data_IF_667952230955
#
_entry.id   IF_667952230955
#
_cell.length_a   1.000
_cell.length_b   1.000
_cell.length_c   1.000
_cell.angle_alpha   90.00
_cell.angle_beta   90.00
_cell.angle_gamma   90.00
#
_symmetry.space_group_name_H-M   'P 1'
#
loop_
_entity.id
_entity.type
_entity.pdbx_description
1 polymer ?
#
# COMPACT_ATOMS: atom_id res chain seq x y z
N UNK A 1 6.13 14.61 -4.47
CA UNK A 1 7.53 14.59 -5.67
C UNK A 1 8.13 14.02 -4.39
N UNK A 2 9.16 13.18 -5.61
CA UNK A 2 10.64 12.70 -4.81
C UNK A 2 11.78 13.68 -4.97
N UNK A 3 12.54 14.06 -3.93
CA UNK A 3 14.11 14.72 -3.98
C UNK A 3 14.96 13.63 -3.77
N UNK A 4 15.07 12.28 -4.76
CA UNK A 4 16.14 10.78 -4.05
C UNK A 4 17.52 11.14 -4.24
N UNK A 5 18.16 11.90 -4.76
CA UNK A 5 19.03 12.75 -5.16
C UNK A 5 19.83 13.65 -5.51
N UNK A 6 20.18 14.45 -4.44
CA UNK A 6 20.94 15.73 -4.60
C UNK A 6 22.64 15.79 -4.08
N UNK A 7 22.98 16.19 -5.00
CA UNK A 7 24.34 15.88 -5.22
C UNK A 7 24.86 17.64 -5.37
N UNK A 8 25.96 17.65 -3.95
CA UNK A 8 26.24 19.41 -3.63
C UNK A 8 27.80 19.27 -3.97
N UNK A 9 28.51 20.41 -4.37
CA UNK A 9 29.94 20.43 -4.36
C UNK A 9 30.02 21.37 -3.35
N UNK A 10 30.41 21.63 -1.69
CA UNK A 10 30.26 22.34 -0.99
C UNK A 10 31.49 22.70 -0.14
N UNK A 11 32.06 23.78 -0.61
CA UNK A 11 33.81 24.07 0.09
C UNK A 11 33.44 24.95 0.97
N UNK A 12 34.00 24.89 2.47
CA UNK A 12 34.50 25.88 3.31
C UNK A 12 35.35 26.65 3.23
N UNK A 13 35.61 28.10 3.21
CA UNK A 13 36.77 28.75 3.22
C UNK A 13 37.91 28.52 4.10
N UNK A 14 37.98 28.04 5.09
CA UNK A 14 38.67 28.27 6.47
C UNK A 14 38.55 26.89 7.00
N UNK A 15 38.35 25.54 6.25
CA UNK A 15 38.49 24.15 6.69
C UNK A 15 37.44 23.75 7.80
N UNK A 16 35.92 24.11 7.60
CA UNK A 16 35.05 23.93 8.94
C UNK A 16 34.61 22.78 8.36
N UNK A 17 34.80 22.02 9.02
CA UNK A 17 34.20 20.29 8.83
C UNK A 17 32.95 20.43 9.20
N UNK A 18 32.61 21.44 10.72
CA UNK A 18 30.83 21.22 11.40
C UNK A 18 30.35 22.02 10.29
N UNK A 19 30.64 23.58 10.04
CA UNK A 19 29.58 24.05 9.37
C UNK A 19 29.58 23.41 7.75
N UNK A 20 30.46 22.92 7.13
CA UNK A 20 30.26 21.74 6.25
C UNK A 20 29.23 20.95 6.42
N UNK A 21 29.42 20.11 7.38
CA UNK A 21 28.20 19.07 7.65
C UNK A 21 27.10 19.85 7.66
N UNK A 22 26.73 20.85 8.71
CA UNK A 22 25.45 21.23 9.22
C UNK A 22 24.83 21.90 7.57
N UNK A 23 25.49 22.50 7.16
CA UNK A 23 24.84 22.83 5.61
C UNK A 23 24.44 21.78 4.72
N UNK A 24 25.36 20.93 5.10
CA UNK A 24 24.56 19.19 3.88
C UNK A 24 23.49 18.78 4.60
N UNK A 25 23.19 18.63 6.50
CA UNK A 25 22.25 18.65 6.32
C UNK A 25 20.87 19.52 6.00
N UNK A 26 20.99 20.99 6.73
CA UNK A 26 20.32 21.65 6.02
C UNK A 26 19.63 21.77 5.23
N UNK A 27 20.16 21.23 3.67
CA UNK A 27 20.00 21.26 2.37
C UNK A 27 19.53 20.12 1.97
N UNK A 28 19.82 19.25 3.10
CA UNK A 28 18.90 17.89 2.66
C UNK A 28 17.20 18.27 3.43
N UNK A 29 17.05 18.90 4.76
CA UNK A 29 16.11 19.12 5.23
C UNK A 29 15.29 19.92 4.75
N UNK A 30 15.54 21.32 3.78
CA UNK A 30 14.92 21.87 2.98
C UNK A 30 14.82 21.19 1.47
N UNK A 31 15.32 20.23 1.00
CA UNK A 31 14.82 19.49 -0.61
C UNK A 31 13.58 18.82 -0.10
N UNK A 32 13.80 17.86 1.52
CA UNK A 32 12.77 17.27 2.10
C UNK A 32 11.46 18.59 2.65
N UNK A 33 11.38 19.73 2.50
CA UNK A 33 10.92 20.56 2.78
C UNK A 33 9.79 21.09 1.53
N UNK A 34 10.57 20.75 -0.27
CA UNK A 34 10.32 21.17 -0.77
C UNK A 34 9.22 20.14 -1.35
N UNK A 35 9.66 19.12 -0.96
CA UNK A 35 8.78 18.27 -1.80
C UNK A 35 6.91 18.10 -1.26
N UNK A 36 7.10 18.82 0.07
CA UNK A 36 5.34 18.80 0.32
C UNK A 36 4.90 20.45 -0.36
N UNK A 37 6.00 21.36 0.20
CA UNK A 37 5.61 23.16 -0.34
C UNK A 37 5.50 23.28 -1.39
N UNK A 38 6.44 22.61 -2.59
CA UNK A 38 6.54 22.90 -4.34
C UNK A 38 4.89 22.19 -4.70
N UNK A 39 4.50 21.24 -4.49
CA UNK A 39 3.18 20.80 -4.50
C UNK A 39 1.92 21.68 -4.33
N UNK A 40 1.96 21.76 -2.93
CA UNK A 40 1.07 22.79 -2.26
C UNK A 40 1.16 24.55 -2.66
N UNK A 41 2.40 24.80 -2.81
CA UNK A 41 2.33 26.18 -3.57
C UNK A 41 1.00 26.33 -4.88
N UNK A 42 2.26 25.06 -5.89
CA UNK A 42 1.19 24.72 -7.43
C UNK A 42 -0.20 24.09 -7.54
N UNK A 43 -0.25 23.55 -6.56
CA UNK A 43 -1.88 23.09 -6.42
C UNK A 43 -2.80 23.64 -5.64
N UNK A 44 -2.61 24.16 -4.25
CA UNK A 44 -3.67 24.72 -3.76
C UNK A 44 -3.98 25.87 -4.20
N UNK A 45 -5.69 26.12 -4.31
CA UNK A 45 -6.31 27.26 -4.58
C UNK A 45 -6.75 27.51 -2.95
N UNK A 46 -7.28 28.99 -3.03
CA UNK A 46 -8.42 29.79 -1.17
C UNK A 46 -9.19 28.48 -1.36
N UNK A 47 -10.35 28.22 -2.42
CA UNK A 47 -11.41 27.31 -2.17
C UNK A 47 -11.30 25.52 -2.17
N UNK A 48 -9.47 25.47 -2.18
CA UNK A 48 -9.62 24.01 -2.47
C UNK A 48 -7.93 23.56 -2.34
N UNK A 49 -8.00 23.81 -0.94
CA UNK A 49 -6.35 23.71 -0.47
C UNK A 49 -5.54 22.14 -0.75
N UNK A 50 -4.81 22.08 -1.09
CA UNK A 50 -3.96 20.42 -1.38
C UNK A 50 -3.12 20.62 0.12
N UNK A 51 -3.10 19.47 0.82
CA UNK A 51 -1.83 19.07 1.80
C UNK A 51 -0.60 18.23 1.53
N UNK A 52 0.25 18.65 1.22
CA UNK A 52 1.26 17.63 0.62
C UNK A 52 2.13 17.16 2.04
N UNK A 53 3.23 15.97 1.78
CA UNK A 53 3.29 15.39 3.12
C UNK A 53 4.81 15.05 2.25
N UNK A 54 6.37 15.28 3.56
CA UNK A 54 7.64 14.61 3.12
C UNK A 54 8.21 14.49 4.51
N UNK A 55 9.39 14.14 4.81
CA UNK A 55 9.69 13.57 6.26
C UNK A 55 9.78 14.67 6.87
N UNK A 56 10.18 15.92 6.60
CA UNK A 56 10.68 17.23 7.91
C UNK A 56 9.19 17.68 8.60
N UNK A 57 8.01 17.33 7.51
CA UNK A 57 6.76 18.08 7.63
C UNK A 57 6.19 16.95 8.72
N UNK A 58 6.10 15.08 8.23
CA UNK A 58 5.60 14.83 9.04
C UNK A 58 6.46 14.40 10.81
N UNK A 59 7.45 14.41 10.57
CA UNK A 59 8.26 15.09 11.77
C UNK A 59 7.94 16.14 12.86
N UNK A 60 7.40 17.43 12.12
CA UNK A 60 6.97 18.30 12.58
C UNK A 60 5.41 18.57 13.06
N UNK A 61 5.16 17.47 12.63
CA UNK A 61 3.21 17.08 12.88
C UNK A 61 3.48 16.03 14.11
N UNK A 62 4.51 15.12 14.13
CA UNK A 62 4.08 14.17 14.82
C UNK A 62 4.85 14.91 16.60
N UNK A 63 5.61 16.19 16.46
CA UNK A 63 6.02 16.62 17.18
C UNK A 63 4.79 17.91 17.85
N UNK A 64 3.93 18.28 16.78
CA UNK A 64 3.07 19.24 17.32
C UNK A 64 1.79 18.11 18.11
N UNK A 65 1.76 17.27 17.41
CA UNK A 65 0.66 15.87 18.28
C UNK A 65 1.09 15.37 19.40
N UNK A 66 2.03 16.03 20.14
CA UNK A 66 2.95 15.32 21.38
C UNK A 66 3.35 13.89 21.27
N UNK A 67 4.06 13.72 19.91
CA UNK A 67 4.56 12.63 19.82
C UNK A 67 6.06 12.77 20.22
N UNK A 68 6.75 11.51 20.95
CA UNK A 68 7.82 11.51 20.98
C UNK A 68 8.92 11.05 19.67
N UNK A 69 9.94 12.19 19.54
CA UNK A 69 10.63 12.18 18.26
C UNK A 69 11.87 11.09 18.90
N UNK A 70 12.18 9.90 18.51
CA UNK A 70 13.48 9.19 18.72
C UNK A 70 14.99 9.88 17.95
N UNK A 71 15.82 9.85 18.33
CA UNK A 71 16.92 9.91 17.36
C UNK A 71 17.77 8.32 17.99
N UNK A 72 17.76 7.28 17.18
CA UNK A 72 18.47 6.41 17.26
C UNK A 72 19.96 6.39 16.58
N UNK A 73 20.87 5.34 17.56
CA UNK A 73 22.38 5.11 17.57
C UNK A 73 22.61 4.06 17.88
N UNK A 74 23.49 3.37 17.73
CA UNK A 74 23.97 1.68 17.62
C UNK A 74 23.52 1.61 19.09
N UNK A 75 23.87 2.72 20.04
CA UNK A 75 23.56 2.43 21.91
C UNK A 75 22.25 2.09 22.13
N UNK A 76 21.03 2.52 21.34
CA UNK A 76 19.70 2.59 21.94
C UNK A 76 18.77 1.41 20.47
N UNK A 77 18.91 0.56 19.90
CA UNK A 77 18.31 -0.03 18.93
C UNK A 77 17.06 -0.35 19.65
N UNK A 78 17.22 -0.72 21.18
CA UNK A 78 16.53 -1.65 21.81
C UNK A 78 15.33 -1.29 21.76
N UNK A 79 15.01 0.49 21.92
CA UNK A 79 14.10 1.11 21.92
C UNK A 79 13.39 1.09 20.39
N UNK A 80 13.48 0.51 19.27
CA UNK A 80 12.80 -0.03 18.05
C UNK A 80 12.10 -0.60 18.18
N UNK A 81 11.64 -1.19 19.67
CA UNK A 81 10.20 -1.81 19.68
C UNK A 81 9.19 -1.16 20.61
N UNK A 82 9.39 0.21 20.92
CA UNK A 82 8.41 1.13 21.33
C UNK A 82 7.58 2.11 19.97
N UNK A 83 8.41 1.69 19.00
CA UNK A 83 7.82 2.38 17.95
C UNK A 83 7.00 1.62 17.36
N UNK A 84 5.18 2.41 16.66
CA UNK A 84 4.49 1.17 16.23
C UNK A 84 3.95 1.85 15.32
N UNK A 85 5.62 2.14 14.08
CA UNK A 85 5.64 2.24 12.53
C UNK A 85 5.93 0.99 12.08
N UNK A 86 5.62 0.71 10.87
CA UNK A 86 5.68 -0.14 10.11
C UNK A 86 7.17 -1.24 9.92
N UNK A 87 7.25 -2.39 9.50
CA UNK A 87 8.22 -3.34 9.92
C UNK A 87 9.35 -2.76 9.14
N UNK A 88 9.17 -2.64 7.64
CA UNK A 88 10.22 -2.12 6.80
C UNK A 88 11.16 -0.66 7.19
N UNK A 89 10.29 0.41 7.91
CA UNK A 89 10.59 1.18 8.10
C UNK A 89 11.99 0.62 9.47
N UNK A 90 11.22 -0.01 10.05
CA UNK A 90 12.39 -0.96 11.32
C UNK A 90 13.66 -1.33 11.52
N UNK A 91 13.53 -2.53 9.98
CA UNK A 91 14.28 -3.05 9.13
C UNK A 91 15.68 -2.23 9.04
N UNK A 92 14.84 -1.00 8.64
CA UNK A 92 15.62 0.04 7.63
C UNK A 92 16.91 0.60 8.15
N UNK A 93 15.51 1.25 9.63
CA UNK A 93 16.64 2.38 11.00
C UNK A 93 17.64 1.11 11.37
N UNK A 94 17.24 0.01 11.78
CA UNK A 94 17.81 -0.80 12.21
C UNK A 94 19.43 -1.54 11.53
N UNK A 95 19.27 -1.32 10.34
CA UNK A 95 20.26 -1.99 9.56
C UNK A 95 21.24 -0.87 9.31
N UNK A 96 20.89 0.59 8.57
CA UNK A 96 21.35 2.01 8.48
C UNK A 96 22.13 2.17 9.70
N UNK A 97 21.35 2.22 10.94
CA UNK A 97 22.29 2.44 12.35
C UNK A 97 23.63 1.88 12.60
N UNK A 98 23.27 0.48 11.74
CA UNK A 98 24.34 -0.58 12.46
C UNK A 98 25.44 -0.21 11.67
N UNK A 99 25.32 0.71 10.66
CA UNK A 99 26.30 0.76 9.74
C UNK A 99 27.15 2.34 10.07
N UNK A 100 26.99 2.84 11.82
CA UNK A 100 27.33 3.71 11.69
C UNK A 100 26.41 5.31 11.34
N UNK A 101 25.28 5.40 11.00
CA UNK A 101 24.20 6.02 10.71
C UNK A 101 23.61 6.75 11.44
N UNK A 102 22.78 7.60 12.13
CA UNK A 102 21.95 8.38 12.52
C UNK A 102 20.15 8.31 12.10
N UNK A 103 19.39 7.56 12.93
CA UNK A 103 18.07 7.72 12.61
C UNK A 103 16.84 8.56 13.20
N UNK A 104 16.59 9.27 12.83
CA UNK A 104 15.37 10.35 13.32
C UNK A 104 13.77 9.46 12.76
N UNK A 105 13.13 9.41 14.14
CA UNK A 105 11.77 8.62 13.49
C UNK A 105 10.99 8.84 14.46
N UNK A 106 9.21 9.55 14.30
CA UNK A 106 8.66 9.69 15.52
C UNK A 106 7.92 8.27 16.17
N UNK A 107 7.17 8.16 17.06
CA UNK A 107 6.76 7.17 17.71
C UNK A 107 5.84 5.91 17.16
N UNK A 108 4.59 7.07 16.33
CA UNK A 108 3.26 6.13 15.80
C UNK A 108 3.02 6.74 14.34
N UNK A 109 2.67 6.29 13.05
CA UNK A 109 2.03 6.78 12.15
C UNK A 109 1.61 8.04 12.30
N UNK A 110 1.26 9.17 11.44
CA UNK A 110 0.54 10.30 11.23
C UNK A 110 -0.45 9.88 10.59
N UNK A 111 -1.74 10.76 10.69
CA UNK A 111 -2.12 11.44 9.23
C UNK A 111 -2.56 12.38 9.09
N UNK A 112 -2.14 12.79 8.21
CA UNK A 112 -2.51 14.44 7.55
C UNK A 112 -2.94 14.39 6.06
N UNK A 113 -3.51 14.76 5.31
CA UNK A 113 -4.27 15.02 4.45
C UNK A 113 -4.70 14.17 3.41
N UNK A 114 -5.45 12.65 4.10
CA UNK A 114 -5.67 11.59 3.33
C UNK A 114 -3.90 10.19 3.51
N UNK A 115 -3.14 10.86 3.62
CA UNK A 115 -1.96 9.96 4.27
C UNK A 115 -1.86 9.54 5.73
N UNK A 116 -1.79 8.12 5.34
CA UNK A 116 -1.11 8.00 6.49
C UNK A 116 0.35 6.87 7.54
N UNK A 117 1.20 7.28 7.97
CA UNK A 117 2.37 6.54 7.66
C UNK A 117 3.46 7.39 8.25
N UNK A 118 4.54 7.24 8.32
CA UNK A 118 5.91 7.30 9.30
C UNK A 118 6.81 8.60 8.53
N UNK A 119 7.39 9.44 8.71
CA UNK A 119 8.33 10.00 8.31
C UNK A 119 9.53 10.38 9.68
N UNK A 120 10.48 9.89 8.70
CA UNK A 120 11.98 9.71 9.20
C UNK A 120 13.10 10.12 8.43
N UNK A 121 14.43 10.25 9.15
CA UNK A 121 15.44 10.41 8.16
C UNK A 121 17.04 9.62 9.17
N UNK A 122 17.28 9.60 7.83
CA UNK A 122 18.89 8.58 8.44
C UNK A 122 20.73 9.49 7.73
N UNK A 123 20.81 10.03 8.80
CA UNK A 123 21.80 10.68 8.65
C UNK A 123 23.43 10.30 8.88
N UNK A 124 24.44 10.42 8.13
CA UNK A 124 25.66 10.10 8.40
C UNK A 124 26.49 11.73 9.53
N UNK A 125 26.62 11.04 10.52
CA UNK A 125 26.86 12.02 11.47
C UNK A 125 28.22 13.30 11.05
N UNK A 126 29.35 12.12 10.75
CA UNK A 126 30.55 12.71 9.96
C UNK A 126 30.10 14.22 9.05
N UNK A 127 29.32 13.63 8.38
CA UNK A 127 29.53 14.76 6.77
C UNK A 127 27.88 15.44 6.62
N UNK A 128 26.93 14.82 7.53
CA UNK A 128 25.52 15.59 7.23
C UNK A 128 24.60 14.83 5.70
N UNK A 129 25.09 14.00 5.66
CA UNK A 129 24.80 13.56 4.06
C UNK A 129 23.80 12.83 4.51
N UNK A 130 22.31 12.15 4.32
CA UNK A 130 21.66 11.68 4.28
C UNK A 130 20.10 11.40 3.95
N UNK A 131 19.39 10.19 4.14
CA UNK A 131 18.46 10.03 3.18
C UNK A 131 16.80 10.57 4.22
N UNK A 132 15.75 11.18 3.89
CA UNK A 132 14.77 11.90 4.29
C UNK A 132 13.82 11.38 3.49
N UNK A 133 13.29 10.56 4.58
CA UNK A 133 12.37 9.22 3.98
C UNK A 133 10.73 9.39 4.42
N UNK A 134 9.80 8.92 3.91
CA UNK A 134 8.02 8.94 4.30
C UNK A 134 8.36 7.52 4.02
N UNK A 135 7.41 6.35 5.38
CA UNK A 135 7.28 5.55 4.99
C UNK A 135 5.21 5.16 5.25
N UNK A 136 4.45 4.09 3.92
CA UNK A 136 3.32 4.73 4.28
C UNK A 136 2.33 5.35 3.32
N UNK A 137 1.25 5.55 3.08
CA UNK A 137 0.24 5.85 2.10
C UNK A 137 -0.29 4.63 1.95
N UNK A 138 -1.87 5.02 0.66
CA UNK A 138 -2.54 4.07 0.21
C UNK A 138 -2.28 2.94 -0.59
N UNK A 139 -1.02 3.08 -1.01
CA UNK A 139 0.23 2.72 -2.28
C UNK A 139 0.75 1.57 -1.54
N UNK A 140 0.12 0.51 -1.52
CA UNK A 140 0.39 -1.11 -1.33
C UNK A 140 0.00 -2.05 -0.72
N UNK A 141 -1.24 -1.58 0.00
CA UNK A 141 -1.87 -2.65 0.86
C UNK A 141 -2.99 -3.67 -0.44
N UNK A 142 -3.69 -2.81 -0.56
CA UNK A 142 -4.34 -3.73 -2.25
C UNK A 142 -3.73 -4.22 -2.85
N UNK A 143 -2.57 -3.89 -3.60
CA UNK A 143 -1.64 -4.37 -4.27
C UNK A 143 -1.37 -5.78 -3.84
N UNK A 144 -0.63 -5.72 -2.63
CA UNK A 144 -0.54 -6.99 -1.68
C UNK A 144 -1.14 -8.04 -1.21
N UNK A 145 -2.70 -7.29 -1.14
CA UNK A 145 -3.68 -8.04 -0.61
C UNK A 145 -4.48 -8.69 -1.88
N UNK A 146 -4.21 -8.20 -3.13
CA UNK A 146 -4.44 -8.79 -3.91
C UNK A 146 -3.67 -9.55 -4.38
N UNK A 147 -2.15 -9.31 -4.30
CA UNK A 147 -0.87 -10.24 -4.91
C UNK A 147 -1.40 -11.34 -4.61
N UNK A 148 -1.59 -11.50 -2.86
CA UNK A 148 -1.68 -12.40 -2.04
C UNK A 148 -2.92 -13.57 -2.15
N UNK A 149 -3.90 -12.98 -2.74
CA UNK A 149 -4.86 -13.57 -3.17
C UNK A 149 -5.14 -14.07 -4.33
N UNK A 150 -4.20 -13.62 -5.19
CA UNK A 150 -3.68 -14.21 -6.61
C UNK A 150 -2.47 -15.80 -6.42
N UNK A 151 -1.72 -15.11 -5.44
CA UNK A 151 -0.92 -16.50 -5.29
C UNK A 151 -1.46 -17.83 -4.89
N UNK A 152 -2.60 -17.40 -3.94
CA UNK A 152 -3.10 -18.69 -3.02
C UNK A 152 -4.01 -19.05 -3.88
N UNK A 153 -4.86 -18.13 -5.23
CA UNK A 153 -5.51 -18.89 -6.32
C UNK A 153 -4.76 -19.56 -7.81
N UNK A 154 -3.64 -19.29 -7.55
CA UNK A 154 -2.30 -20.13 -8.22
C UNK A 154 -2.42 -21.12 -7.83
N UNK A 155 -1.94 -21.28 -6.68
CA UNK A 155 -1.03 -22.57 -5.73
C UNK A 155 -2.32 -23.45 -5.77
N UNK A 156 -3.65 -22.81 -5.41
CA UNK A 156 -4.68 -23.89 -5.08
C UNK A 156 -4.98 -24.48 -6.26
N UNK A 157 -5.22 -23.95 -7.80
CA UNK A 157 -5.12 -24.59 -9.65
C UNK A 157 -4.11 -25.41 -9.31
N UNK A 158 -2.65 -25.19 -8.73
CA UNK A 158 -1.55 -25.56 -9.68
C UNK A 158 -1.75 -27.03 -8.40
N UNK A 159 -2.51 -27.22 -7.37
CA UNK A 159 -2.63 -28.60 -6.51
C UNK A 159 -3.59 -29.52 -7.09
N UNK A 160 -4.58 -29.42 -7.63
CA UNK A 160 -5.37 -30.01 -8.56
C UNK A 160 -4.80 -30.32 -9.91
N UNK A 161 -3.63 -29.58 -10.64
CA UNK A 161 -3.19 -30.10 -11.88
C UNK A 161 -2.79 -31.47 -11.69
N UNK A 162 -1.43 -31.40 -10.14
CA UNK A 162 -0.76 -32.61 -9.89
C UNK A 162 -1.72 -33.89 -9.78
N UNK A 163 -2.95 -33.55 -9.63
CA UNK A 163 -3.57 -35.01 -8.80
C UNK A 163 -4.64 -35.58 -10.33
N UNK A 164 -4.84 -34.27 -11.23
CA UNK A 164 -5.49 -34.58 -12.51
C UNK A 164 -4.73 -35.49 -13.43
N UNK A 165 -3.80 -36.06 -13.34
CA UNK A 165 -3.38 -36.65 -14.28
C UNK A 165 -3.96 -38.36 -14.64
N UNK A 166 -4.45 -38.63 -13.94
CA UNK A 166 -5.58 -39.79 -14.17
C UNK A 166 -7.05 -39.59 -14.38
N UNK A 167 -7.58 -38.69 -14.63
CA UNK A 167 -8.99 -38.39 -15.15
C UNK A 167 -8.67 -38.22 -16.21
N UNK A 168 -9.14 -39.09 -17.19
CA UNK A 168 -9.22 -39.06 -18.61
C UNK A 168 -10.94 -39.20 -19.27
N UNK A 169 -11.26 -37.99 -19.06
CA UNK A 169 -12.43 -37.78 -19.61
C UNK A 169 -13.31 -35.75 -20.22
N UNK A 170 -12.51 -35.79 -21.52
CA UNK A 170 -13.03 -34.61 -22.07
C UNK A 170 -14.74 -34.24 -21.91
N UNK A 171 -14.93 -33.53 -20.84
CA UNK A 171 -16.04 -32.63 -20.71
C UNK A 171 -16.17 -31.67 -19.31
N UNK A 172 -15.06 -31.60 -18.85
CA UNK A 172 -14.60 -30.55 -18.02
C UNK A 172 -14.32 -29.41 -17.75
N UNK A 173 -13.44 -29.25 -19.58
CA UNK A 173 -13.14 -27.54 -20.06
C UNK A 173 -14.04 -26.14 -19.83
N UNK A 174 -15.33 -26.75 -19.96
CA UNK A 174 -16.07 -25.69 -20.17
C UNK A 174 -16.59 -25.14 -18.60
N UNK A 175 -16.99 -26.30 -17.42
CA UNK A 175 -16.74 -25.96 -16.09
C UNK A 175 -15.44 -25.27 -15.77
N UNK A 176 -14.96 -25.79 -15.98
CA UNK A 176 -13.05 -24.90 -15.55
C UNK A 176 -12.84 -23.55 -16.38
N UNK A 177 -13.47 -23.59 -17.50
CA UNK A 177 -13.72 -21.89 -18.11
C UNK A 177 -14.74 -21.04 -17.63
N UNK A 178 -15.88 -21.41 -16.95
CA UNK A 178 -16.96 -20.89 -16.27
C UNK A 178 -15.97 -20.04 -15.15
N UNK A 179 -15.46 -21.40 -14.17
CA UNK A 179 -14.68 -21.08 -13.04
C UNK A 179 -13.86 -19.87 -13.07
N UNK A 180 -13.16 -19.54 -14.15
CA UNK A 180 -12.12 -18.49 -14.69
C UNK A 180 -12.66 -17.59 -15.57
N UNK A 181 -13.29 -17.67 -15.80
CA UNK A 181 -14.56 -15.96 -16.35
C UNK A 181 -14.82 -15.64 -14.99
N UNK A 182 -15.46 -16.42 -14.14
CA UNK A 182 -16.45 -15.91 -12.60
C UNK A 182 -14.75 -14.65 -11.59
N UNK A 183 -14.02 -15.82 -11.71
CA UNK A 183 -12.55 -14.80 -11.38
C UNK A 183 -12.61 -13.51 -11.79
N UNK A 184 -12.25 -13.16 -13.09
CA UNK A 184 -12.25 -12.58 -14.00
C UNK A 184 -13.25 -11.81 -13.29
N UNK A 185 -14.59 -11.43 -13.51
CA UNK A 185 -15.78 -10.77 -13.30
C UNK A 185 -15.49 -10.22 -11.92
N UNK A 186 -14.95 -11.26 -10.78
CA UNK A 186 -14.49 -10.27 -9.51
C UNK A 186 -13.34 -9.27 -9.68
N UNK A 187 -12.59 -9.63 -10.08
CA UNK A 187 -11.61 -8.77 -10.76
C UNK A 187 -11.89 -7.51 -11.40
N UNK A 188 -13.02 -7.47 -12.09
CA UNK A 188 -13.57 -6.41 -12.72
C UNK A 188 -13.85 -5.33 -11.57
N UNK A 189 -15.27 -6.33 -10.98
CA UNK A 189 -15.89 -5.56 -9.88
C UNK A 189 -15.16 -5.46 -9.04
N UNK A 190 -14.32 -5.64 -8.76
CA UNK A 190 -13.43 -4.61 -7.42
C UNK A 190 -12.50 -3.59 -7.85
N UNK A 191 -12.02 -3.41 -9.54
CA UNK A 191 -11.21 -2.63 -9.44
C UNK A 191 -12.11 -1.14 -9.82
N UNK A 192 -13.71 -1.67 -10.39
CA UNK A 192 -14.94 -0.18 -10.24
C UNK A 192 -15.35 -0.14 -9.27
N UNK A 193 -15.76 -0.49 -8.05
CA UNK A 193 -15.96 -0.87 -6.59
C UNK A 193 -14.23 0.33 -6.07
N UNK A 194 -12.73 -0.02 -6.41
CA UNK A 194 -12.06 0.65 -5.81
C UNK A 194 -11.98 2.15 -6.14
N UNK A 195 -12.50 2.48 -8.15
CA UNK A 195 -12.61 4.00 -8.40
C UNK A 195 -13.70 4.64 -7.87
N UNK A 196 -14.56 4.03 -6.81
CA UNK A 196 -15.74 4.69 -6.81
C UNK A 196 -16.23 5.36 -5.55
N UNK A 197 -14.93 5.92 -5.04
CA UNK A 197 -15.17 6.40 -3.36
C UNK A 197 -15.25 5.52 -2.17
N UNK A 198 -16.53 4.26 -2.75
CA UNK A 198 -16.43 3.28 -1.71
C UNK A 198 -15.70 3.10 -0.38
N UNK A 199 -17.00 3.46 0.72
CA UNK A 199 -16.14 2.55 2.56
C UNK A 199 -15.66 1.15 2.41
N UNK A 200 -14.66 1.00 3.02
CA UNK A 200 -14.16 -0.37 3.44
C UNK A 200 -15.40 -1.59 3.82
N UNK A 201 -16.41 -1.20 4.62
CA UNK A 201 -17.72 -2.11 4.30
C UNK A 201 -18.38 -2.54 3.41
N UNK A 202 -18.61 -1.38 2.18
CA UNK A 202 -18.92 -1.85 1.24
C UNK A 202 -18.12 -2.23 0.14
N UNK A 203 -16.71 -1.74 0.20
CA UNK A 203 -15.89 -2.59 -0.66
C UNK A 203 -16.03 -4.45 -0.04
N UNK A 204 -16.06 -4.63 0.90
CA UNK A 204 -15.99 -6.25 1.83
C UNK A 204 -17.27 -6.41 0.94
N UNK A 205 -18.23 -5.90 0.91
CA UNK A 205 -19.86 -6.18 0.35
C UNK A 205 -19.65 -6.54 -0.93
N UNK A 206 -18.95 -6.28 -1.90
CA UNK A 206 -18.75 -6.27 -3.49
C UNK A 206 -17.91 -7.38 -3.37
N UNK A 207 -17.02 -7.48 -2.83
CA UNK A 207 -16.34 -8.69 -2.82
C UNK A 207 -16.87 -9.99 -2.11
N UNK A 208 -17.39 -9.93 -1.19
CA UNK A 208 -18.41 -11.10 -0.79
C UNK A 208 -19.76 -11.16 -1.67
N UNK A 209 -20.14 -10.54 -2.53
CA UNK A 209 -20.86 -11.24 -3.64
C UNK A 209 -19.88 -11.36 -4.46
N UNK A 210 -18.85 -10.71 -5.17
CA UNK A 210 -18.26 -11.72 -6.75
C UNK A 210 -17.95 -12.57 -6.03
N UNK A 211 -17.20 -13.23 -5.14
CA UNK A 211 -17.03 -14.75 -4.49
C UNK A 211 -17.86 -15.53 -4.83
N UNK A 212 -19.49 -15.11 -4.71
CA UNK A 212 -20.23 -16.38 -4.83
C UNK A 212 -20.68 -16.93 -5.69
N UNK A 213 -20.79 -16.63 -7.63
CA UNK A 213 -20.54 -17.59 -8.32
C UNK A 213 -18.73 -18.57 -8.43
N UNK A 214 -17.99 -18.30 -7.55
CA UNK A 214 -16.62 -18.89 -7.81
C UNK A 214 -16.96 -20.12 -6.67
N UNK A 215 -17.54 -19.67 -5.51
CA UNK A 215 -18.03 -20.33 -4.41
C UNK A 215 -19.19 -21.61 -5.07
N UNK A 216 -19.82 -21.12 -5.60
CA UNK A 216 -21.17 -21.81 -6.29
C UNK A 216 -20.16 -23.02 -7.48
N UNK A 217 -19.31 -22.47 -8.44
CA UNK A 217 -18.63 -23.42 -9.26
C UNK A 217 -17.71 -24.36 -8.70
N UNK A 218 -17.20 -23.97 -7.40
CA UNK A 218 -16.35 -25.31 -6.52
C UNK A 218 -17.56 -26.12 -6.17
N UNK A 219 -18.53 -25.46 -5.48
CA UNK A 219 -19.34 -26.88 -4.62
C UNK A 219 -20.14 -27.52 -5.97
N UNK A 220 -20.36 -26.98 -7.42
CA UNK A 220 -21.24 -28.08 -7.94
C UNK A 220 -19.96 -28.85 -8.85
N UNK A 221 -18.91 -28.56 -8.73
CA UNK A 221 -18.00 -29.38 -9.25
C UNK A 221 -17.68 -30.85 -8.09
N UNK A 222 -18.30 -31.09 -6.90
CA UNK A 222 -18.40 -32.41 -6.48
C UNK A 222 -19.68 -32.63 -6.63
N UNK A 223 -20.75 -32.63 -7.30
CA UNK A 223 -21.98 -33.29 -7.68
C UNK A 223 -22.26 -33.47 -9.33
N UNK A 224 -22.35 -34.89 -9.02
CA UNK A 224 -23.10 -35.38 -10.66
C UNK A 224 -23.80 -34.63 -11.55
N UNK A 225 -24.15 -33.72 -11.85
CA UNK A 225 -24.59 -32.95 -12.93
C UNK A 225 -24.04 -32.36 -14.01
N UNK A 226 -25.14 -32.89 -15.24
CA UNK A 226 -24.42 -32.80 -16.28
C UNK A 226 -24.24 -31.13 -16.91
N UNK A 227 -22.47 -31.22 -17.41
CA UNK A 227 -21.86 -30.03 -17.71
C UNK A 227 -22.46 -29.09 -18.47
N UNK A 228 -23.71 -28.89 -19.12
CA UNK A 228 -24.45 -27.85 -19.73
C UNK A 228 -25.40 -27.10 -17.99
N UNK A 229 -25.74 -28.20 -17.33
CA UNK A 229 -26.64 -27.57 -15.74
C UNK A 229 -25.51 -26.92 -15.36
N UNK A 230 -24.46 -27.45 -14.94
CA UNK A 230 -23.64 -26.63 -14.76
C UNK A 230 -23.10 -25.07 -14.98
N UNK A 231 -22.86 -24.66 -16.32
CA UNK A 231 -23.06 -24.20 -17.05
C UNK A 231 -23.52 -22.95 -16.64
N UNK A 232 -24.92 -23.20 -16.78
CA UNK A 232 -26.29 -22.44 -16.85
C UNK A 232 -26.25 -21.90 -15.63
N UNK A 233 -26.52 -22.80 -14.29
CA UNK A 233 -26.19 -22.47 -13.28
C UNK A 233 -25.46 -21.00 -12.78
N UNK A 234 -23.99 -21.45 -13.24
CA UNK A 234 -22.64 -20.44 -12.70
C UNK A 234 -23.15 -19.46 -13.71
N UNK A 235 -23.87 -19.34 -14.71
CA UNK A 235 -24.43 -17.94 -15.51
C UNK A 235 -25.58 -17.38 -14.84
N UNK A 236 -26.60 -18.02 -14.26
CA UNK A 236 -27.69 -17.56 -13.61
C UNK A 236 -27.11 -16.87 -12.39
N UNK A 237 -26.12 -17.01 -11.60
CA UNK A 237 -26.11 -17.06 -10.55
C UNK A 237 -24.78 -15.54 -10.31
N UNK A 238 -23.78 -15.91 -11.64
CA UNK A 238 -23.02 -15.02 -12.01
C UNK A 238 -23.86 -13.34 -12.23
N UNK A 239 -24.61 -13.48 -12.83
CA UNK A 239 -25.66 -12.63 -13.45
C UNK A 239 -26.02 -11.80 -12.14
N UNK A 240 -26.42 -12.79 -11.24
CA UNK A 240 -27.51 -12.36 -10.20
C UNK A 240 -26.45 -11.89 -9.67
N UNK A 241 -25.60 -12.03 -9.08
CA UNK A 241 -24.49 -11.16 -8.58
C UNK A 241 -23.93 -9.87 -9.34
N UNK A 242 -23.88 -9.83 -10.46
CA UNK A 242 -23.78 -8.61 -10.91
C UNK A 242 -24.61 -7.53 -10.69
N UNK A 243 -25.89 -7.84 -10.62
CA UNK A 243 -27.03 -6.73 -10.43
C UNK A 243 -27.09 -6.79 -8.73
N UNK A 244 -26.43 -7.26 -7.96
CA UNK A 244 -25.84 -6.91 -6.15
C UNK A 244 -25.15 -6.18 -6.12
N UNK A 245 -23.72 -6.47 -7.23
CA UNK A 245 -22.75 -5.33 -7.12
C UNK A 245 -22.94 -4.28 -7.52
N UNK A 246 -24.02 -4.11 -8.75
CA UNK A 246 -23.99 -2.88 -9.32
C UNK A 246 -24.84 -1.85 -8.56
N UNK A 247 -25.81 -2.36 -7.29
CA UNK A 247 -26.33 -2.08 -6.85
C UNK A 247 -25.64 -1.68 -5.33
N UNK A 248 -24.55 -2.25 -4.89
CA UNK A 248 -23.55 -1.48 -4.38
C UNK A 248 -22.97 -0.66 -4.51
N UNK A 249 -22.14 -0.56 -5.62
CA UNK A 249 -21.55 0.19 -6.40
C UNK A 249 -21.93 1.44 -6.49
N UNK A 250 -23.71 1.53 -6.87
CA UNK A 250 -24.79 2.89 -7.10
C UNK A 250 -24.52 3.23 -5.51
N UNK A 251 -24.79 2.76 -4.45
CA UNK A 251 -24.67 2.89 -3.32
C UNK A 251 -23.34 3.77 -2.59
N UNK A 252 -21.83 3.37 -3.27
CA UNK A 252 -20.80 4.21 -2.89
C UNK A 252 -21.11 5.42 -3.67
N UNK A 253 -21.27 5.94 -5.02
CA UNK A 253 -21.40 6.61 -5.66
C UNK A 253 -22.46 7.46 -4.88
N UNK A 254 -23.55 7.57 -4.15
CA UNK A 254 -24.02 8.28 -3.03
C UNK A 254 -24.21 8.67 -2.38
N UNK A 255 -23.13 8.07 -1.48
CA UNK A 255 -22.15 8.48 -0.08
C UNK A 255 -21.57 9.25 -0.06
N UNK A 256 -20.94 10.52 -1.27
CA UNK A 256 -20.17 11.01 -1.48
C UNK A 256 -20.83 12.41 -1.75
N UNK A 257 -22.15 12.32 -1.82
CA UNK A 257 -22.70 13.77 -2.14
C UNK A 257 -23.92 14.06 -0.36
#
# INVERSE_FOLDING_TARGET
>A
MDMDSMKFNTECKDNCLEKWRDYNQQMGATYSAYEHLIPEQLFSTEDEPVGGISAVKALAIASQQGQRIYTFTEDNLSYLSDLTVDQGTKDEIQAQVNNGMVATVHQHPITYAGWTGTGYTIVHPETGAGSYKISGGSDGSIVIAVLSALTNIAATGFSIASTGLKVLAKLESLAVVARHFSAIGVLVSVLDAAGSGCSVSELLGVILVGLLPFLVSLALATVILGPIIILLINILVSQLAGLLQDALIGRCNRSDN
#
